data_IF_615439901204
#
_entry.id   IF_615439901204
#
_cell.length_a   1.000
_cell.length_b   1.000
_cell.length_c   1.000
_cell.angle_alpha   90.00
_cell.angle_beta   90.00
_cell.angle_gamma   90.00
#
_symmetry.space_group_name_H-M   'P 1'
#
loop_
_entity.id
_entity.type
_entity.pdbx_description
1 polymer ?
#
# COMPACT_ATOMS: atom_id res chain seq x y z
N UNK A 1 23.71 -16.81 8.66
CA UNK A 1 22.68 -15.90 8.02
C UNK A 1 22.45 -15.09 9.17
N UNK A 2 23.41 -13.74 10.01
CA UNK A 2 22.52 -13.63 11.26
C UNK A 2 21.95 -12.26 11.35
N UNK A 3 21.22 -12.40 12.84
CA UNK A 3 20.38 -11.04 13.02
C UNK A 3 20.30 -9.55 12.02
N UNK A 4 20.27 -9.40 10.86
CA UNK A 4 20.19 -7.92 10.65
C UNK A 4 19.05 -7.19 11.33
N UNK A 5 18.59 -7.26 12.35
CA UNK A 5 17.61 -6.65 12.96
C UNK A 5 18.09 -5.79 14.33
N UNK A 6 18.70 -6.40 15.18
CA UNK A 6 19.99 -5.77 15.92
C UNK A 6 20.53 -4.61 15.79
N UNK A 7 21.54 -4.43 14.94
CA UNK A 7 22.58 -3.67 14.39
C UNK A 7 21.70 -2.37 13.80
N UNK A 8 20.01 -2.98 12.96
CA UNK A 8 19.56 -1.75 12.38
C UNK A 8 18.85 -1.15 13.46
N UNK A 9 18.74 -1.81 14.35
CA UNK A 9 17.76 -0.59 15.64
C UNK A 9 19.09 0.03 16.44
N UNK A 10 20.44 -0.35 16.43
CA UNK A 10 21.21 0.05 17.11
C UNK A 10 21.83 1.74 16.64
N UNK A 11 21.53 1.49 15.27
CA UNK A 11 22.49 2.14 13.79
C UNK A 11 21.41 3.09 13.62
N UNK A 12 20.26 3.02 13.32
CA UNK A 12 19.28 3.60 13.22
C UNK A 12 18.56 2.86 11.63
N UNK A 13 19.14 2.27 11.21
CA UNK A 13 19.13 1.86 9.32
C UNK A 13 18.13 0.57 9.06
N UNK A 14 17.12 1.09 8.01
CA UNK A 14 16.62 -0.25 7.76
C UNK A 14 17.46 -1.73 7.64
N UNK A 15 16.93 -2.41 8.09
CA UNK A 15 17.28 -3.92 8.21
C UNK A 15 17.62 -4.48 6.43
N UNK A 16 16.07 -3.69 6.00
CA UNK A 16 16.55 -4.50 4.63
C UNK A 16 17.85 -3.82 3.68
N UNK A 17 17.74 -2.17 3.76
CA UNK A 17 18.91 -1.65 3.34
C UNK A 17 20.14 -2.12 3.73
N UNK A 18 20.63 -2.38 5.06
CA UNK A 18 21.65 -3.50 5.02
C UNK A 18 21.74 -4.36 4.55
N UNK A 19 20.37 -5.22 4.39
CA UNK A 19 20.86 -6.61 4.30
C UNK A 19 20.96 -6.56 2.46
N UNK A 20 20.45 -5.76 1.64
CA UNK A 20 20.51 -5.35 -0.06
C UNK A 20 21.31 -4.08 -0.29
N UNK A 21 21.90 -3.10 0.27
CA UNK A 21 22.54 -2.24 0.23
C UNK A 21 21.90 -1.30 -1.04
N UNK A 22 20.28 -1.12 -0.44
CA UNK A 22 19.71 -0.47 -1.10
C UNK A 22 18.25 -0.15 -0.48
N UNK A 23 17.05 0.79 -0.73
CA UNK A 23 16.31 0.93 0.26
C UNK A 23 15.14 -0.09 -0.71
N UNK A 24 14.06 -0.27 0.42
CA UNK A 24 13.31 -1.05 -0.28
C UNK A 24 12.33 -0.59 -1.71
N UNK A 25 12.55 0.67 -1.62
CA UNK A 25 11.50 1.54 -2.75
C UNK A 25 12.22 1.12 -3.45
N UNK A 26 13.71 1.14 -3.58
CA UNK A 26 14.74 1.21 -5.06
C UNK A 26 14.61 0.03 -5.71
N UNK A 27 15.16 -1.52 -5.01
CA UNK A 27 14.58 -2.15 -4.68
C UNK A 27 13.58 -3.15 -5.82
N UNK A 28 12.44 -2.53 -5.19
CA UNK A 28 11.05 -2.77 -5.43
C UNK A 28 11.11 -2.47 -6.89
N UNK A 29 11.69 -0.94 -7.68
CA UNK A 29 11.85 -0.42 -8.77
C UNK A 29 12.86 -1.29 -9.91
N UNK A 30 13.52 -2.26 -9.48
CA UNK A 30 14.64 -3.01 -10.13
C UNK A 30 14.28 -4.40 -10.36
N UNK A 31 13.45 -5.16 -9.31
CA UNK A 31 12.77 -6.21 -9.21
C UNK A 31 11.82 -6.54 -9.61
N UNK A 32 10.89 -7.02 -10.79
CA UNK A 32 9.44 -7.06 -11.13
C UNK A 32 8.84 -7.77 -9.92
N UNK A 33 9.65 -9.11 -9.99
CA UNK A 33 8.95 -10.21 -9.36
C UNK A 33 9.09 -10.02 -7.92
N UNK A 34 9.53 -9.58 -7.39
CA UNK A 34 9.33 -9.12 -5.68
C UNK A 34 8.33 -7.68 -5.51
N UNK A 35 8.80 -6.65 -6.87
CA UNK A 35 7.47 -5.92 -6.63
C UNK A 35 6.29 -6.69 -6.82
N UNK A 36 5.66 -7.35 -7.74
CA UNK A 36 4.55 -8.28 -7.75
C UNK A 36 4.22 -9.08 -6.89
N UNK A 37 4.96 -9.69 -6.21
CA UNK A 37 4.94 -10.48 -4.93
C UNK A 37 4.64 -9.48 -3.71
N UNK A 38 4.89 -8.76 -3.07
CA UNK A 38 5.04 -7.83 -2.33
C UNK A 38 3.54 -7.30 -2.59
N UNK A 39 2.96 -6.83 -3.51
CA UNK A 39 1.52 -6.55 -4.15
C UNK A 39 0.17 -7.03 -4.16
N UNK A 40 0.57 -8.66 -4.12
CA UNK A 40 -0.20 -9.68 -3.95
C UNK A 40 -0.59 -9.58 -2.69
N UNK A 41 0.41 -9.95 -1.67
CA UNK A 41 0.60 -9.93 -0.39
C UNK A 41 -0.02 -8.65 0.52
N UNK A 42 0.07 -7.71 0.00
CA UNK A 42 -0.68 -6.25 0.09
C UNK A 42 -1.88 -6.18 0.16
N UNK A 43 -2.69 -6.89 -0.85
CA UNK A 43 -3.92 -6.93 -1.57
C UNK A 43 -4.66 -7.58 -0.86
N UNK A 44 -3.58 -9.04 -0.10
CA UNK A 44 -4.70 -10.49 0.49
C UNK A 44 -4.81 -9.57 2.06
N UNK A 45 -4.21 -8.89 2.54
CA UNK A 45 -3.74 -8.08 4.03
C UNK A 45 -5.68 -7.10 3.63
N UNK A 46 -5.93 -6.47 2.34
CA UNK A 46 -6.97 -5.78 2.09
C UNK A 46 -8.50 -5.95 2.36
N UNK A 47 -8.38 -7.11 2.96
CA UNK A 47 -10.07 -7.71 3.40
C UNK A 47 -10.90 -6.87 3.98
N UNK A 48 -10.89 -5.61 4.79
CA UNK A 48 -11.38 -4.79 5.35
C UNK A 48 -11.40 -3.82 4.60
N UNK A 49 -10.89 -3.49 3.76
CA UNK A 49 -11.21 -2.17 2.98
C UNK A 49 -12.57 -2.09 2.57
N UNK A 50 -13.96 -2.85 2.36
CA UNK A 50 -14.71 -2.90 1.93
C UNK A 50 -15.77 -2.30 3.32
N UNK A 51 -15.15 -2.45 4.55
CA UNK A 51 -15.82 -1.48 5.79
C UNK A 51 -15.65 -0.37 6.04
N UNK A 52 -14.90 0.21 5.10
CA UNK A 52 -14.14 1.59 5.68
C UNK A 52 -15.24 2.49 5.09
N UNK A 53 -16.27 2.43 3.87
CA UNK A 53 -17.57 3.53 3.14
C UNK A 53 -18.81 3.15 4.33
N UNK A 54 -18.30 1.85 5.07
CA UNK A 54 -19.72 2.01 5.67
C UNK A 54 -19.64 2.67 7.11
N UNK A 55 -18.21 3.20 7.55
CA UNK A 55 -17.88 3.84 8.80
C UNK A 55 -17.96 5.35 8.70
N UNK A 56 -16.85 5.67 7.58
CA UNK A 56 -16.98 7.08 6.83
C UNK A 56 -17.93 7.79 5.64
N UNK A 57 -18.51 8.43 5.94
CA UNK A 57 -19.22 9.31 4.98
C UNK A 57 -18.45 10.52 3.68
N UNK A 58 -18.68 10.16 2.87
CA UNK A 58 -18.28 10.64 1.75
C UNK A 58 -19.21 11.37 1.10
N UNK A 59 -20.07 11.51 1.30
CA UNK A 59 -21.36 12.16 0.50
C UNK A 59 -21.39 13.76 0.48
N UNK A 60 -20.39 14.18 1.36
CA UNK A 60 -20.10 15.60 0.91
C UNK A 60 -18.75 15.78 0.22
N UNK A 61 -17.85 14.83 -0.33
CA UNK A 61 -16.87 15.07 -0.86
C UNK A 61 -17.03 15.21 -2.59
N UNK A 62 -16.49 15.83 -3.21
CA UNK A 62 -16.62 16.19 -4.97
C UNK A 62 -15.40 15.44 -5.44
N UNK A 63 -14.30 15.31 -4.50
CA UNK A 63 -13.56 14.37 -5.56
C UNK A 63 -12.64 13.70 -3.80
N UNK A 64 -12.64 12.25 -4.36
CA UNK A 64 -11.59 11.32 -3.64
C UNK A 64 -10.34 10.59 -4.09
N UNK A 65 -9.10 10.64 -3.92
CA UNK A 65 -7.99 10.62 -3.90
C UNK A 65 -7.18 9.36 -3.17
N UNK A 66 -6.91 7.88 -4.06
CA UNK A 66 -6.40 6.64 -2.90
C UNK A 66 -4.97 7.36 -2.86
N UNK A 67 -4.28 7.84 -1.95
CA UNK A 67 -2.85 7.86 -1.85
C UNK A 67 -1.93 6.80 -1.91
N UNK A 68 -0.88 6.48 -2.54
CA UNK A 68 -0.71 4.99 -2.52
C UNK A 68 -1.78 3.89 -2.22
N UNK A 69 -2.86 4.23 -2.91
CA UNK A 69 -3.93 3.30 -3.14
C UNK A 69 -3.49 1.73 -3.24
N UNK A 70 -2.76 1.29 -4.23
CA UNK A 70 -2.20 -0.17 -4.37
C UNK A 70 -2.55 -0.47 -5.53
N UNK A 71 -3.67 -1.78 -5.63
CA UNK A 71 -4.40 -1.80 -6.19
C UNK A 71 -5.73 -1.51 -6.60
N UNK A 72 -6.29 -0.32 -5.90
CA UNK A 72 -6.97 0.39 -6.00
C UNK A 72 -8.34 -0.31 -5.36
N UNK A 73 -8.42 -1.51 -4.12
CA UNK A 73 -9.52 -2.01 -3.63
C UNK A 73 -10.43 -0.73 -2.70
N UNK A 74 -9.66 0.15 -1.89
CA UNK A 74 -10.19 1.05 -1.33
C UNK A 74 -10.96 1.71 -2.09
N UNK A 75 -10.62 2.59 -2.57
CA UNK A 75 -11.07 3.43 -4.05
C UNK A 75 -12.16 3.00 -4.78
N UNK A 76 -12.17 1.50 -5.32
CA UNK A 76 -13.09 0.87 -6.20
C UNK A 76 -14.46 0.92 -4.70
N UNK A 77 -14.04 0.57 -3.44
CA UNK A 77 -15.12 -0.20 -2.47
C UNK A 77 -16.18 1.44 -2.61
N UNK A 78 -14.76 2.18 -2.19
CA UNK A 78 -16.03 4.09 -1.66
C UNK A 78 -16.99 3.99 -3.00
N UNK A 79 -16.02 3.95 -4.41
CA UNK A 79 -16.88 4.38 -5.52
C UNK A 79 -18.03 3.47 -6.17
N UNK A 80 -18.20 2.58 -5.21
CA UNK A 80 -19.37 1.07 -5.61
C UNK A 80 -20.33 1.84 -4.87
N UNK A 81 -20.25 2.45 -3.38
CA UNK A 81 -21.11 2.66 -2.39
C UNK A 81 -21.60 4.00 -2.86
N UNK A 82 -20.99 5.76 -3.20
CA UNK A 82 -21.02 6.76 -3.70
C UNK A 82 -20.95 7.10 -5.47
N UNK A 83 -21.87 6.35 -5.85
CA UNK A 83 -21.66 6.27 -7.37
C UNK A 83 -21.85 8.15 -8.04
N UNK A 84 -22.00 8.92 -7.22
CA UNK A 84 -22.03 10.15 -7.39
C UNK A 84 -20.32 10.67 -7.65
N UNK A 85 -19.30 10.10 -7.19
CA UNK A 85 -18.20 10.49 -8.14
C UNK A 85 -17.88 10.28 -9.26
N UNK A 86 -17.87 11.25 -10.26
CA UNK A 86 -17.59 10.27 -11.43
C UNK A 86 -15.77 9.84 -11.73
N UNK A 87 -15.88 8.33 -11.82
CA UNK A 87 -14.83 8.18 -12.58
C UNK A 87 -14.29 8.82 -14.03
N UNK A 88 -13.16 9.39 -13.80
CA UNK A 88 -12.51 9.99 -14.64
C UNK A 88 -11.68 9.24 -15.80
N UNK A 89 -12.38 8.20 -16.42
CA UNK A 89 -11.37 7.46 -17.56
C UNK A 89 -10.66 8.02 -18.23
#
# INVERSE_FOLDING_TARGET
MGCAALPAIAEGVPAFERAYGQSLGEYLRTCEEFRSGLQHVMNAGNAFLDKVPVRFDFSSARTVVDVAGGAGDLLASVLRRYPVFAVCC
#
